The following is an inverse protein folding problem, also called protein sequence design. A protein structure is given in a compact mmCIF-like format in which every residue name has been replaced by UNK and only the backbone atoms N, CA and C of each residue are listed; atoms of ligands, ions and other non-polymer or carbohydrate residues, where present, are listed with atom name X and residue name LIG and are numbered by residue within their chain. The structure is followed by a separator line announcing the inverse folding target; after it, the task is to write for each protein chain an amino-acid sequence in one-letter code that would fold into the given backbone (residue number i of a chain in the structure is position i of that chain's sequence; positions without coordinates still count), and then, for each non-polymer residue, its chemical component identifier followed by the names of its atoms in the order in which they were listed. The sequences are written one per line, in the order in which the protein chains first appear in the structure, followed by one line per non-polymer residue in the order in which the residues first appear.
data_IF_282541517911
#
_entry.id   IF_282541517911
#
_cell.length_a   1.000
_cell.length_b   1.000
_cell.length_c   1.000
_cell.angle_alpha   90.00
_cell.angle_beta   90.00
_cell.angle_gamma   90.00
#
_symmetry.space_group_name_H-M   'P 1'
#
loop_
_entity.id
_entity.type
_entity.pdbx_description
1 polymer ?
#
# COMPACT_ATOMS: atom_id res chain seq x y z
N UNK A 1 -12.46 12.88 -17.60
CA UNK A 1 -11.36 13.03 -16.18
C UNK A 1 -10.40 14.43 -15.94
N UNK A 2 -11.09 14.91 -15.33
CA UNK A 2 -10.46 16.38 -15.25
C UNK A 2 -9.00 15.96 -15.21
N UNK A 3 -8.12 16.77 -15.28
CA UNK A 3 -6.86 17.02 -14.73
C UNK A 3 -6.27 16.35 -13.87
N UNK A 4 -7.56 17.31 -12.50
CA UNK A 4 -7.38 17.13 -11.07
C UNK A 4 -7.46 15.82 -10.57
N UNK A 5 -8.40 15.19 -11.23
CA UNK A 5 -8.89 13.55 -10.92
C UNK A 5 -7.66 12.64 -11.41
N UNK A 6 -6.92 12.88 -12.43
CA UNK A 6 -5.79 11.98 -12.69
C UNK A 6 -4.19 12.21 -11.86
N UNK A 7 -4.34 13.05 -10.65
CA UNK A 7 -2.95 13.62 -10.19
C UNK A 7 -3.37 13.18 -8.98
N UNK A 8 -4.64 12.95 -8.69
CA UNK A 8 -5.08 12.17 -6.99
C UNK A 8 -4.87 10.86 -7.24
N UNK A 9 -5.40 10.50 -8.19
CA UNK A 9 -5.58 8.34 -8.74
C UNK A 9 -3.93 8.51 -8.69
N UNK A 10 -3.27 9.00 -9.52
CA UNK A 10 -1.69 8.44 -9.53
C UNK A 10 -0.83 8.52 -8.54
N UNK A 11 -0.92 9.58 -7.24
CA UNK A 11 -0.64 9.88 -6.25
C UNK A 11 -0.92 8.75 -5.13
N UNK A 12 -2.31 8.28 -4.85
CA UNK A 12 -3.29 7.43 -4.38
C UNK A 12 -2.26 6.00 -5.03
N UNK A 13 -1.76 5.68 -5.85
CA UNK A 13 -1.50 4.15 -6.66
C UNK A 13 0.42 4.23 -6.06
N UNK A 14 1.00 5.57 -6.22
CA UNK A 14 2.52 5.38 -5.75
C UNK A 14 2.92 6.87 -5.78
N UNK A 15 3.02 7.18 -4.29
CA UNK A 15 3.46 8.91 -3.98
C UNK A 15 4.29 9.03 -4.17
N UNK A 16 5.61 8.21 -4.39
CA UNK A 16 6.66 8.12 -4.74
C UNK A 16 7.06 8.82 -6.59
N UNK A 17 6.04 8.78 -7.24
CA UNK A 17 6.12 8.97 -8.52
C UNK A 17 5.36 11.06 -9.14
N UNK A 18 5.40 11.12 -7.35
CA UNK A 18 5.15 12.86 -7.33
C UNK A 18 6.53 13.33 -6.94
N UNK A 19 7.28 12.30 -6.10
CA UNK A 19 8.59 12.54 -5.35
C UNK A 19 9.65 13.04 -6.78
N UNK A 20 10.47 13.69 -6.57
CA UNK A 20 12.35 13.72 -8.01
C UNK A 20 12.41 12.88 -8.22
N UNK A 21 12.56 11.91 -9.69
CA UNK A 21 12.49 10.92 -9.82
C UNK A 21 14.33 10.76 -9.73
N UNK A 22 14.86 11.66 -9.76
CA UNK A 22 16.32 11.55 -9.60
C UNK A 22 16.54 11.36 -8.39
N UNK A 23 15.85 11.34 -7.07
CA UNK A 23 16.23 11.06 -5.59
C UNK A 23 15.37 9.84 -5.12
N UNK A 24 14.16 9.31 -5.83
CA UNK A 24 13.28 8.28 -5.13
C UNK A 24 13.02 7.11 -6.02
N UNK A 25 14.15 6.81 -7.04
CA UNK A 25 13.64 5.88 -8.12
C UNK A 25 13.66 4.64 -7.80
N UNK A 26 14.41 3.86 -6.52
CA UNK A 26 14.22 2.67 -5.77
C UNK A 26 13.44 2.69 -4.80
N UNK A 27 12.64 3.65 -4.54
CA UNK A 27 11.32 3.71 -3.25
C UNK A 27 10.35 3.22 -4.63
N UNK A 28 10.13 4.03 -5.07
CA UNK A 28 9.28 3.63 -6.43
C UNK A 28 8.60 2.48 -6.98
N UNK A 29 10.13 1.48 -7.30
CA UNK A 29 10.52 0.61 -7.96
C UNK A 29 9.92 -0.95 -6.61
N UNK A 30 10.53 -0.26 -5.62
CA UNK A 30 10.25 -1.40 -4.33
C UNK A 30 8.49 -1.31 -3.99
N UNK A 31 7.84 0.00 -4.20
CA UNK A 31 6.65 0.25 -3.81
C UNK A 31 5.75 -0.78 -4.83
N UNK A 32 6.14 -0.65 -6.00
CA UNK A 32 5.59 -1.38 -7.05
C UNK A 32 5.70 -2.84 -6.82
N UNK A 33 6.67 -3.50 -6.35
CA UNK A 33 7.18 -4.95 -6.05
C UNK A 33 6.20 -4.99 -4.63
N UNK A 34 6.03 -4.41 -3.54
CA UNK A 34 4.86 -4.43 -2.56
C UNK A 34 4.04 -4.63 -3.04
N UNK A 35 2.90 -3.71 -3.86
CA UNK A 35 1.98 -4.00 -4.36
C UNK A 35 1.41 -5.31 -5.09
N UNK A 36 2.69 -5.66 -5.60
CA UNK A 36 2.86 -6.69 -6.42
C UNK A 36 2.33 -8.38 -6.04
N UNK A 37 3.09 -8.17 -4.65
CA UNK A 37 3.28 -8.98 -3.45
C UNK A 37 1.60 -9.20 -3.04
N UNK A 38 1.04 -7.65 -2.37
CA UNK A 38 -0.01 -7.75 -1.86
C UNK A 38 -0.77 -8.16 -2.64
N UNK A 39 -1.09 -7.52 -3.97
CA UNK A 39 -1.93 -8.16 -4.86
C UNK A 39 -1.99 -9.73 -4.96
N UNK A 40 -1.00 -10.55 -5.34
CA UNK A 40 -0.67 -11.68 -5.43
C UNK A 40 -1.64 -12.55 -4.70
N UNK A 41 -0.79 -12.26 -3.17
CA UNK A 41 -1.19 -12.77 -1.51
C UNK A 41 -2.96 -12.89 -1.44
N UNK A 42 -3.02 -11.35 -2.08
CA UNK A 42 -4.78 -11.48 -1.34
C UNK A 42 -5.94 -12.36 -2.11
N UNK A 43 -5.41 -12.80 -3.58
CA UNK A 43 -6.03 -14.00 -4.54
C UNK A 43 -6.11 -15.14 -4.02
N UNK A 44 -5.17 -15.34 -3.21
CA UNK A 44 -4.76 -17.10 -2.31
C UNK A 44 -6.04 -17.16 -1.39
N UNK A 45 -6.82 -18.11 -1.79
CA UNK A 45 -7.99 -17.91 -0.69
C UNK A 45 -7.52 -18.41 1.10
N UNK A 46 -8.45 -17.89 1.52
CA UNK A 46 -7.45 -17.48 3.21
C UNK A 46 -7.13 -19.03 4.08
N UNK A 47 -8.08 -19.81 3.42
CA UNK A 47 -7.76 -21.71 3.83
C UNK A 47 -6.43 -21.99 4.04
N UNK A 48 -5.81 -21.49 3.04
CA UNK A 48 -4.84 -22.15 2.42
C UNK A 48 -3.68 -20.71 2.66
N UNK A 49 -3.84 -19.62 2.77
CA UNK A 49 -2.54 -18.90 3.53
C UNK A 49 -1.71 -19.46 4.44
N UNK A 50 -0.70 -18.90 4.05
CA UNK A 50 0.81 -19.36 4.97
C UNK A 50 1.33 -18.73 4.63
N UNK A 51 2.73 -18.76 5.94
CA UNK A 51 3.89 -18.01 5.85
C UNK A 51 5.28 -18.57 5.04
N UNK A 52 5.13 -19.82 4.46
CA UNK A 52 6.14 -20.36 3.41
C UNK A 52 5.30 -19.70 1.87
N UNK A 53 4.29 -19.76 1.92
CA UNK A 53 3.54 -18.95 0.88
C UNK A 53 3.97 -17.44 0.20
N UNK A 54 3.71 -17.00 1.45
CA UNK A 54 4.07 -15.31 1.41
C UNK A 54 5.25 -15.06 1.37
N UNK A 55 6.51 -15.87 2.04
CA UNK A 55 8.13 -15.57 1.61
C UNK A 55 8.27 -16.33 0.52
N UNK A 56 7.75 -17.48 0.10
CA UNK A 56 7.71 -16.94 -1.48
C UNK A 56 7.52 -16.12 -2.65
N UNK A 57 6.15 -15.24 -2.47
CA UNK A 57 5.95 -14.46 -3.03
C UNK A 57 6.91 -13.25 -2.85
N UNK A 58 7.04 -12.92 -1.56
CA UNK A 58 8.09 -12.13 -1.35
C UNK A 58 9.20 -12.27 -2.08
N UNK A 59 9.69 -13.21 -1.98
CA UNK A 59 11.25 -13.49 -2.66
C UNK A 59 11.06 -13.50 -4.39
N UNK A 60 10.00 -14.17 -4.20
CA UNK A 60 9.73 -14.07 -6.57
C UNK A 60 9.89 -12.58 -6.43
N UNK A 61 9.22 -11.80 -6.48
CA UNK A 61 8.93 -10.72 -6.79
C UNK A 61 9.80 -9.44 -6.27
N UNK A 62 10.76 -9.84 -5.48
CA UNK A 62 11.60 -8.78 -4.72
C UNK A 62 12.82 -9.54 -5.49
N UNK A 63 13.33 -10.72 -6.33
CA UNK A 63 14.55 -10.97 -7.01
C UNK A 63 13.96 -10.13 -8.28
N UNK A 64 12.97 -9.96 -8.87
CA UNK A 64 13.12 -8.75 -9.92
C UNK A 64 13.11 -7.48 -9.75
N UNK A 65 13.96 -6.85 -8.96
CA UNK A 65 14.30 -5.60 -8.25
C UNK A 65 16.12 -5.49 -9.16
N UNK A 66 16.21 -4.75 -9.77
CA UNK A 66 17.52 -4.44 -10.11
C UNK A 66 18.83 -4.19 -8.72
N UNK A 67 19.46 -4.15 -8.27
CA UNK A 67 20.27 -3.97 -7.07
C UNK A 67 21.01 -2.66 -7.51
N UNK A 68 21.06 -2.70 -8.67
CA UNK A 68 22.00 -1.14 -8.82
C UNK A 68 21.03 0.18 -8.92
N UNK A 69 19.82 -0.26 -8.79
CA UNK A 69 18.95 1.40 -8.21
C UNK A 69 18.90 1.77 -7.13
N UNK A 70 19.26 0.93 -6.04
CA UNK A 70 20.11 1.53 -4.39
C UNK A 70 21.27 2.16 -4.80
N UNK A 71 21.54 2.99 -3.63
CA UNK A 71 22.51 3.75 -3.32
C UNK A 71 23.74 2.93 -2.67
N UNK A 72 23.42 1.62 -1.94
CA UNK A 72 24.31 0.61 -2.29
C UNK A 72 23.96 -0.40 -1.82
N UNK A 73 24.79 -1.83 -2.16
CA UNK A 73 24.57 -3.36 -1.11
C UNK A 73 23.90 -3.27 -0.04
N UNK A 74 24.39 -2.74 1.03
CA UNK A 74 23.54 -2.14 2.15
C UNK A 74 22.47 -1.92 2.56
N UNK A 75 21.83 -0.93 1.81
CA UNK A 75 20.43 -0.24 1.11
C UNK A 75 19.66 -1.18 0.56
N UNK A 76 19.76 -1.93 -0.28
CA UNK A 76 19.25 -3.21 -0.69
C UNK A 76 18.68 -4.21 0.41
N UNK A 77 20.22 -4.41 0.92
CA UNK A 77 20.24 -5.90 1.94
C UNK A 77 19.07 -5.46 2.88
N UNK A 78 19.50 -4.67 3.65
CA UNK A 78 18.38 -3.54 5.27
C UNK A 78 17.53 -3.44 4.55
N UNK A 79 16.75 -2.77 3.07
CA UNK A 79 15.44 -2.53 2.85
C UNK A 79 14.71 -3.87 2.64
N UNK A 80 15.60 -4.96 2.08
CA UNK A 80 15.05 -6.66 2.24
C UNK A 80 14.39 -7.22 2.76
N UNK A 81 15.19 -7.26 3.91
CA UNK A 81 14.62 -7.29 5.39
C UNK A 81 13.82 -6.61 5.78
N UNK A 82 13.91 -6.00 6.12
CA UNK A 82 12.57 -4.98 6.58
C UNK A 82 11.53 -5.13 6.18
N UNK A 83 11.37 -5.12 4.75
CA UNK A 83 9.79 -5.29 3.69
C UNK A 83 9.68 -6.62 4.04
N UNK A 84 10.43 -7.67 4.27
CA UNK A 84 10.63 -9.44 4.44
C UNK A 84 9.69 -9.29 5.49
N UNK A 85 10.36 -9.32 6.90
CA UNK A 85 9.79 -9.10 7.87
C UNK A 85 8.27 -8.14 8.32
N UNK A 86 8.37 -7.41 7.91
CA UNK A 86 7.06 -6.40 8.67
C UNK A 86 5.90 -6.44 6.98
N UNK A 87 6.34 -7.03 6.52
CA UNK A 87 5.68 -7.46 5.48
C UNK A 87 4.77 -9.17 5.57
N UNK A 88 5.83 -9.78 5.76
CA UNK A 88 5.18 -11.07 6.42
C UNK A 88 4.22 -10.97 7.60
N UNK A 89 4.82 -10.20 8.82
CA UNK A 89 4.06 -10.09 9.53
C UNK A 89 2.36 -9.25 9.35
N UNK A 90 2.39 -8.70 8.39
CA UNK A 90 1.24 -7.79 8.28
C UNK A 90 0.24 -8.76 7.08
N UNK A 91 1.01 -9.32 6.22
CA UNK A 91 0.02 -10.24 5.24
C UNK A 91 -0.77 -11.21 6.39
N UNK A 92 0.21 -11.92 7.41
CA UNK A 92 -0.13 -13.20 8.20
C UNK A 92 -1.26 -12.47 9.31
N UNK A 93 -1.31 -11.03 9.41
CA UNK A 93 -2.00 -10.45 10.70
C UNK A 93 -3.53 -11.06 10.55
N UNK A 94 -4.06 -11.57 11.35
CA UNK A 94 -5.51 -12.14 11.83
C UNK A 94 -6.33 -10.91 10.94
N UNK A 95 -6.73 -9.48 11.26
CA UNK A 95 -7.12 -8.27 10.50
C UNK A 95 -7.40 -8.74 8.78
N UNK A 96 -6.50 -9.09 8.27
CA UNK A 96 -6.31 -9.05 7.11
C UNK A 96 -6.86 -10.58 6.24
N UNK A 97 -7.37 -11.64 7.54
CA UNK A 97 -7.66 -12.64 7.09
C UNK A 97 -9.24 -13.18 7.22
N UNK A 98 -10.27 -12.07 7.33
CA UNK A 98 -11.39 -11.87 8.06
C UNK A 98 -11.96 -11.11 6.65
N UNK A 99 -11.36 -9.65 6.41
CA UNK A 99 -12.52 -8.97 5.73
C UNK A 99 -11.86 -7.97 4.99
N UNK A 100 -11.47 -8.52 3.72
CA UNK A 100 -11.24 -7.57 2.15
C UNK A 100 -12.06 -8.45 1.24
N UNK A 101 -12.22 -8.04 0.22
CA UNK A 101 -12.70 -6.70 -0.43
C UNK A 101 -13.06 -6.72 -1.75
N UNK A 102 -14.30 -5.14 -1.95
CA UNK A 102 -14.67 -5.23 -3.64
C UNK A 102 -12.99 -4.57 -3.89
N UNK A 103 -12.56 -5.35 -4.41
CA UNK A 103 -11.12 -5.15 -5.29
C UNK A 103 -12.05 -4.20 -6.32
N UNK A 104 -11.82 -2.78 -6.51
CA UNK A 104 -12.22 -2.07 -7.13
C UNK A 104 -11.44 -2.27 -8.29
N UNK A 105 -11.45 -3.19 -9.28
CA UNK A 105 -10.58 -3.59 -9.96
C UNK A 105 -10.40 -2.94 -11.52
N UNK A 106 -10.50 -1.48 -11.02
CA UNK A 106 -10.25 -0.33 -12.12
C UNK A 106 -9.74 0.65 -12.00
N UNK A 107 -8.99 1.23 -11.04
CA UNK A 107 -8.24 2.04 -10.60
C UNK A 107 -7.00 2.11 -9.84
N UNK A 108 -6.89 0.99 -9.32
CA UNK A 108 -5.88 0.72 -8.17
C UNK A 108 -5.10 -0.32 -7.54
N UNK A 109 -4.15 -0.71 -8.43
CA UNK A 109 -3.75 -2.27 -8.29
C UNK A 109 -3.18 -2.84 -6.98
N UNK A 110 -3.18 -1.89 -5.97
CA UNK A 110 -2.87 -1.70 -4.44
C UNK A 110 -3.35 -1.02 -3.40
N UNK A 111 -4.52 -0.85 -3.65
CA UNK A 111 -5.36 0.04 -2.50
C UNK A 111 -6.30 -0.99 -2.22
N UNK A 112 -6.26 -1.51 -0.77
CA UNK A 112 -7.19 -2.20 -0.24
C UNK A 112 -8.66 -1.29 0.56
N UNK A 113 -9.57 -1.52 -0.24
CA UNK A 113 -11.10 -0.77 0.14
C UNK A 113 -12.07 -1.85 0.89
N UNK A 114 -12.01 -1.52 2.19
CA UNK A 114 -13.46 -2.54 2.73
C UNK A 114 -13.78 -1.91 3.03
N UNK A 115 -15.31 -2.19 2.70
CA UNK A 115 -16.83 -2.22 3.19
C UNK A 115 -17.64 -2.62 3.92
N UNK A 116 -17.81 -2.72 4.57
CA UNK A 116 -18.60 -3.27 5.99
C UNK A 116 -20.16 -2.70 6.20
N UNK A 117 -21.01 -3.40 7.02
CA UNK A 117 -22.35 -2.88 7.48
C UNK A 117 -21.75 -1.47 8.27
N UNK A 118 -20.63 -1.60 9.32
CA UNK A 118 -19.92 -0.67 9.94
C UNK A 118 -19.17 0.63 9.53
N UNK A 119 -19.11 0.85 7.70
CA UNK A 119 -18.93 1.72 7.05
C UNK A 119 -17.92 1.60 6.41
N UNK A 120 -17.08 2.50 5.56
CA UNK A 120 -16.21 2.51 4.55
C UNK A 120 -14.56 2.58 5.33
N UNK A 121 -13.71 1.48 5.07
CA UNK A 121 -12.47 1.46 5.78
C UNK A 121 -11.30 1.22 4.29
N UNK A 122 -11.21 2.65 4.03
CA UNK A 122 -9.66 2.33 3.16
C UNK A 122 -8.06 2.00 4.16
N UNK A 123 -7.32 0.95 3.61
CA UNK A 123 -6.53 0.42 4.06
C UNK A 123 -5.21 0.96 2.72
N UNK A 124 -4.16 1.19 3.34
CA UNK A 124 -3.03 1.36 2.13
C UNK A 124 -1.20 0.94 2.31
N UNK A 125 -1.17 -0.16 1.65
CA UNK A 125 0.21 -0.60 2.02
C UNK A 125 1.48 0.73 1.24
N UNK A 126 2.29 1.09 1.97
CA UNK A 126 3.54 2.03 1.34
C UNK A 126 4.80 1.71 2.30
N UNK A 127 5.86 1.84 1.18
CA UNK A 127 7.19 1.65 1.39
C UNK A 127 7.49 2.30 2.71
N UNK A 128 7.61 3.30 2.59
CA UNK A 128 7.32 4.21 4.08
C UNK A 128 6.99 6.06 4.01
N UNK A 129 6.56 6.62 4.83
CA UNK A 129 5.87 7.89 4.96
C UNK A 129 6.26 8.76 5.57
N UNK A 130 5.95 9.72 5.43
CA UNK A 130 6.42 10.73 6.46
C UNK A 130 5.21 11.65 7.06
N UNK A 131 5.03 12.70 7.56
CA UNK A 131 3.71 13.43 7.67
C UNK A 131 3.07 14.30 7.03
N UNK A 132 4.19 14.48 5.71
CA UNK A 132 3.63 15.48 5.13
C UNK A 132 2.61 14.70 3.68
N UNK A 133 3.71 13.24 3.21
CA UNK A 133 2.84 12.31 2.71
C UNK A 133 1.73 11.94 2.98
N UNK A 134 1.63 11.77 4.52
CA UNK A 134 0.27 11.47 4.86
C UNK A 134 -0.55 12.25 4.90
N UNK A 135 -0.69 13.24 5.43
CA UNK A 135 -1.61 14.55 5.11
C UNK A 135 -1.90 14.65 3.87
N UNK A 136 -0.80 14.58 2.72
CA UNK A 136 -1.71 14.75 0.97
C UNK A 136 -2.14 13.34 1.17
N UNK A 137 -1.79 12.31 1.65
CA UNK A 137 -2.59 10.62 1.51
C UNK A 137 -4.44 10.99 2.04
N UNK A 138 -4.10 11.42 3.24
CA UNK A 138 -5.50 10.99 3.78
C UNK A 138 -6.31 12.51 2.86
N UNK A 139 -5.98 13.50 2.64
CA UNK A 139 -6.96 14.53 1.44
C UNK A 139 -7.11 13.54 0.26
N UNK A 140 -5.83 12.95 -0.77
CA UNK A 140 -6.89 12.24 -1.99
C UNK A 140 -7.76 11.64 -1.86
N UNK A 141 -7.24 10.28 -0.58
CA UNK A 141 -8.46 9.23 0.03
C UNK A 141 -10.03 9.89 0.16
N UNK A 142 -9.92 11.01 1.39
CA UNK A 142 -11.20 11.78 1.04
C UNK A 142 -11.64 12.08 -0.12
N UNK A 143 -11.44 13.05 -1.06
CA UNK A 143 -11.59 12.80 -2.12
C UNK A 143 -12.05 11.97 -2.90
N UNK A 144 -11.42 11.26 -3.18
CA UNK A 144 -11.89 9.59 -3.69
C UNK A 144 -12.76 9.09 -2.94
N UNK A 145 -12.89 8.96 -1.85
CA UNK A 145 -14.16 8.24 -1.52
C UNK A 145 -15.42 9.05 -1.67
N UNK A 146 -15.08 10.63 -1.24
CA UNK A 146 -16.42 11.20 -1.85
C UNK A 146 -17.27 11.34 -3.51
N UNK A 147 -15.97 11.07 -4.49
CA UNK A 147 -16.22 10.93 -5.31
C UNK A 147 -17.20 9.70 -5.93
N UNK A 148 -16.13 8.39 -4.84
CA UNK A 148 -16.56 7.04 -5.58
C UNK A 148 -18.17 6.58 -4.66
N UNK A 149 -18.17 7.06 -3.45
CA UNK A 149 -19.49 6.69 -2.36
C UNK A 149 -20.08 7.40 -2.26
N UNK A 150 -20.13 8.96 -2.66
CA UNK A 150 -20.85 9.73 -1.67
C UNK A 150 -20.86 10.18 -0.39
N UNK A 151 -20.38 9.23 0.36
CA UNK A 151 -19.80 9.21 1.43
C UNK A 151 -18.61 9.36 2.05
N UNK A 152 -17.92 9.52 3.43
CA UNK A 152 -16.44 9.75 3.84
C UNK A 152 -16.10 7.99 4.33
N UNK A 153 -15.32 8.11 4.07
CA UNK A 153 -14.73 7.00 4.92
C UNK A 153 -14.93 6.88 6.47
N UNK A 154 -15.33 5.69 7.03
CA UNK A 154 -15.20 5.91 8.68
C UNK A 154 -13.41 6.07 9.42
N UNK A 155 -12.45 5.15 8.34
CA UNK A 155 -11.09 5.32 8.62
C UNK A 155 -10.49 5.26 7.77
N UNK A 156 -9.08 5.85 7.52
CA UNK A 156 -8.22 5.66 6.65
C UNK A 156 -7.19 5.18 6.98
N UNK A 157 -6.84 4.00 7.09
CA UNK A 157 -5.22 3.41 7.45
C UNK A 157 -3.99 3.50 6.32
N UNK A 158 -3.20 3.51 7.02
CA UNK A 158 -1.92 3.47 6.13
C UNK A 158 -0.81 2.70 6.91
N UNK A 159 -0.13 1.78 6.80
CA UNK A 159 1.21 0.47 6.64
C UNK A 159 2.13 1.06 5.64
N UNK A 160 2.97 1.71 7.40
CA UNK A 160 4.63 1.63 6.62
C UNK A 160 5.52 0.42 6.71
N UNK A 161 5.85 -0.08 5.55
CA UNK A 161 6.01 -1.03 5.82
C UNK A 161 7.89 -1.33 6.05
N UNK A 162 8.38 0.13 6.04
CA UNK A 162 9.96 0.32 6.03
C UNK A 162 10.21 -0.31 7.76
N UNK A 163 9.03 1.00 7.91
CA UNK A 163 9.03 0.98 9.46
C UNK A 163 8.25 -0.26 10.63
N UNK A 164 7.38 -0.83 10.19
CA UNK A 164 6.59 -1.22 10.78
C UNK A 164 5.39 -0.67 11.35
N UNK A 165 4.78 -0.13 11.03
CA UNK A 165 4.04 0.87 11.77
C UNK A 165 2.73 1.54 11.00
N UNK A 166 1.48 1.35 11.73
CA UNK A 166 0.13 1.84 11.36
C UNK A 166 -0.36 3.45 11.61
N UNK A 167 -0.88 4.01 10.87
CA UNK A 167 -0.98 5.40 11.20
C UNK A 167 -2.32 5.14 10.90
N UNK A 168 -3.47 5.56 11.39
CA UNK A 168 -4.61 5.86 11.28
C UNK A 168 -5.34 7.48 11.28
N UNK A 169 -6.32 7.58 10.61
CA UNK A 169 -6.76 8.74 10.58
C UNK A 169 -8.12 8.50 10.50
N UNK A 170 -9.12 9.26 11.53
CA UNK A 170 -10.26 9.10 11.49
C UNK A 170 -11.33 10.57 10.90
N UNK A 171 -11.83 10.89 9.78
CA UNK A 171 -11.99 11.81 9.02
C UNK A 171 -13.08 12.53 9.79
N UNK A 172 -13.18 13.70 10.25
CA UNK A 172 -14.38 14.50 10.40
C UNK A 172 -15.04 15.35 9.50
N UNK A 173 -16.82 15.34 10.01
CA UNK A 173 -17.11 16.68 9.31
C UNK A 173 -17.12 17.87 9.91
N UNK A 174 -16.46 18.41 9.28
CA UNK A 174 -16.29 20.29 9.43
C UNK A 174 -16.99 20.87 9.59
#
# INVERSE_FOLDING_TARGET
MSMIENQYVTFLQSPYRFLDKTVCFWKDAVQSVINEIVLTFSRIPHSTRTYLKALHIIGHYWSRLDKSIFESERQFVMTSVKVTDHLLSLLMSEKHIEEVTIQIDMLMESDNIIINEDGLILEKILLEVDEEMLSTYWNAALQFCLELTENLPKQIEVFDVLNGKRYVHFPQIS
#
